data_IF_163296242043
#
_entry.id   IF_163296242043
#
_cell.length_a   1.000
_cell.length_b   1.000
_cell.length_c   1.000
_cell.angle_alpha   90.00
_cell.angle_beta   90.00
_cell.angle_gamma   90.00
#
_symmetry.space_group_name_H-M   'P 1'
#
loop_
_entity.id
_entity.type
_entity.pdbx_description
1 polymer ?
#
# COMPACT_ATOMS: atom_id res chain seq x y z
N UNK A 1 18.62 52.28 -18.62
CA UNK A 1 17.62 53.11 -17.45
C UNK A 1 16.36 52.10 -18.88
N UNK A 2 15.66 50.83 -17.62
CA UNK A 2 15.17 49.89 -18.38
C UNK A 2 13.60 50.20 -17.55
N UNK A 3 12.93 50.46 -18.19
CA UNK A 3 11.63 50.78 -17.57
C UNK A 3 10.75 49.57 -17.05
N UNK A 4 10.36 49.01 -15.87
CA UNK A 4 9.61 48.18 -15.54
C UNK A 4 8.13 48.35 -15.46
N UNK A 5 7.32 47.87 -16.30
CA UNK A 5 5.95 47.93 -16.48
C UNK A 5 5.38 46.83 -15.29
N UNK A 6 4.65 47.13 -13.49
CA UNK A 6 4.24 46.77 -12.93
C UNK A 6 2.67 46.71 -13.53
N UNK A 7 2.12 45.08 -14.33
CA UNK A 7 1.16 45.13 -14.17
C UNK A 7 0.13 44.03 -13.29
N UNK A 8 -0.72 45.10 -12.86
CA UNK A 8 -1.61 44.55 -11.73
C UNK A 8 -2.56 43.82 -11.82
N UNK A 9 -2.44 42.37 -11.36
CA UNK A 9 -3.75 41.93 -11.56
C UNK A 9 -4.93 42.26 -10.85
N UNK A 10 -6.02 42.06 -10.78
CA UNK A 10 -7.54 42.90 -10.49
C UNK A 10 -7.53 41.29 -10.57
N UNK A 11 -8.28 40.94 -8.94
CA UNK A 11 -9.01 39.78 -8.31
C UNK A 11 -10.61 40.22 -8.99
N UNK A 12 -11.50 39.12 -9.10
CA UNK A 12 -12.45 39.05 -9.05
C UNK A 12 -12.94 39.06 -7.48
N UNK A 13 -14.07 39.67 -7.61
CA UNK A 13 -15.27 40.10 -6.13
C UNK A 13 -16.09 38.40 -6.20
N UNK A 14 -16.14 37.96 -4.72
CA UNK A 14 -16.33 36.71 -4.56
C UNK A 14 -18.20 36.59 -4.68
N UNK A 15 -18.65 35.91 -5.62
CA UNK A 15 -20.78 36.36 -5.77
C UNK A 15 -20.98 35.40 -4.27
N UNK A 16 -21.92 35.79 -3.75
CA UNK A 16 -22.96 35.39 -2.45
C UNK A 16 -23.25 33.77 -3.29
N UNK A 17 -22.97 32.65 -1.97
CA UNK A 17 -23.73 31.69 -2.53
C UNK A 17 -24.65 30.96 -1.38
N UNK A 18 -25.85 31.24 -2.45
CA UNK A 18 -27.59 31.14 -1.41
C UNK A 18 -27.24 29.34 -1.04
N UNK A 19 -27.23 29.28 0.28
CA UNK A 19 -27.16 28.53 0.95
C UNK A 19 -28.43 27.96 0.93
N UNK A 20 -29.10 26.75 0.41
CA UNK A 20 -30.54 26.04 0.50
C UNK A 20 -30.06 25.44 1.88
N UNK A 21 -31.26 25.29 2.33
CA UNK A 21 -31.31 24.83 3.85
C UNK A 21 -31.85 23.24 3.31
N UNK A 22 -30.94 22.39 4.27
CA UNK A 22 -31.38 21.10 4.01
C UNK A 22 -32.28 20.90 5.21
N UNK A 23 -33.36 20.09 5.09
CA UNK A 23 -34.36 19.41 6.48
C UNK A 23 -33.65 18.90 6.96
N UNK A 24 -32.66 18.80 7.89
CA UNK A 24 -32.30 17.48 8.97
C UNK A 24 -33.41 16.84 9.85
N UNK A 25 -34.18 15.45 9.05
CA UNK A 25 -35.17 14.83 10.04
C UNK A 25 -34.24 13.79 11.34
N UNK A 26 -34.67 13.99 12.49
CA UNK A 26 -33.92 13.35 13.51
C UNK A 26 -33.83 11.66 12.96
N UNK A 27 -32.54 11.52 13.04
CA UNK A 27 -32.58 10.17 13.21
C UNK A 27 -32.11 9.30 14.94
N UNK A 28 -33.16 8.31 15.03
CA UNK A 28 -33.66 7.92 16.28
C UNK A 28 -32.56 6.63 15.93
N UNK A 29 -31.43 6.66 16.70
CA UNK A 29 -30.87 5.62 17.10
C UNK A 29 -31.35 4.72 18.35
N UNK A 30 -32.12 3.58 18.10
CA UNK A 30 -32.57 2.81 19.09
C UNK A 30 -31.35 1.50 19.37
N UNK A 31 -30.70 1.85 20.55
CA UNK A 31 -29.39 0.61 20.25
C UNK A 31 -30.16 -0.30 21.25
N UNK A 32 -29.84 -1.66 20.46
CA UNK A 32 -30.02 -2.52 21.07
C UNK A 32 -28.80 -3.90 21.62
N UNK A 33 -28.91 -4.47 22.60
CA UNK A 33 -27.07 -5.00 22.87
C UNK A 33 -27.54 -6.13 22.35
N UNK A 34 -26.84 -6.84 21.31
CA UNK A 34 -26.66 -8.39 20.81
C UNK A 34 -25.39 -9.08 20.87
N UNK A 35 -25.51 -9.67 21.99
CA UNK A 35 -25.09 -10.62 22.22
C UNK A 35 -24.64 -11.81 21.27
N UNK A 36 -23.42 -11.99 20.40
CA UNK A 36 -23.45 -12.87 19.31
C UNK A 36 -22.20 -13.64 19.56
N UNK A 37 -22.48 -14.77 19.79
CA UNK A 37 -21.60 -15.58 19.83
C UNK A 37 -21.18 -16.18 18.48
N UNK A 38 -19.53 -15.94 18.20
CA UNK A 38 -19.13 -15.97 16.89
C UNK A 38 -18.05 -17.89 17.07
N UNK A 39 -18.86 -18.87 16.81
CA UNK A 39 -18.34 -19.96 16.42
C UNK A 39 -17.31 -19.50 15.82
N UNK A 40 -15.80 -20.41 15.66
CA UNK A 40 -14.59 -20.13 15.12
C UNK A 40 -14.78 -21.29 14.01
N UNK A 41 -14.74 -20.39 12.62
CA UNK A 41 -15.05 -21.20 11.02
C UNK A 41 -13.40 -21.55 10.71
N UNK A 42 -12.36 -21.14 11.34
CA UNK A 42 -11.28 -21.37 10.82
C UNK A 42 -9.72 -22.15 11.55
N UNK A 43 -10.39 -22.92 11.98
CA UNK A 43 -8.91 -23.87 12.55
C UNK A 43 -9.40 -25.21 11.93
N UNK A 44 -7.90 -25.46 10.80
CA UNK A 44 -7.78 -26.76 9.68
C UNK A 44 -6.14 -26.20 9.64
N UNK A 45 -5.73 -26.76 10.09
CA UNK A 45 -3.99 -27.25 9.58
C UNK A 45 -4.19 -28.43 9.87
N UNK A 46 -3.85 -29.65 9.23
CA UNK A 46 -4.20 -31.10 9.84
C UNK A 46 -3.33 -31.59 10.70
N UNK A 47 -3.36 -32.31 11.64
CA UNK A 47 -2.91 -33.56 12.60
C UNK A 47 -3.75 -34.69 12.38
N UNK A 48 -2.92 -35.80 12.13
CA UNK A 48 -3.68 -36.83 11.46
C UNK A 48 -3.74 -37.80 12.85
N UNK A 49 -4.94 -38.95 12.60
CA UNK A 49 -5.15 -39.60 13.62
C UNK A 49 -5.44 -40.57 14.93
N UNK A 50 -6.60 -41.10 15.08
CA UNK A 50 -7.01 -42.11 15.96
C UNK A 50 -7.54 -41.55 17.10
N UNK A 51 -9.13 -41.88 17.79
CA UNK A 51 -9.21 -43.07 18.59
C UNK A 51 -11.50 -42.64 18.50
N UNK A 52 -11.89 -43.47 18.27
CA UNK A 52 -13.03 -43.87 18.40
C UNK A 52 -14.00 -43.58 19.44
N UNK A 53 -15.51 -43.19 19.00
CA UNK A 53 -16.46 -43.77 19.89
C UNK A 53 -17.78 -43.22 19.34
N UNK A 54 -18.63 -44.20 19.09
CA UNK A 54 -20.04 -43.93 19.30
C UNK A 54 -21.00 -43.45 20.07
N UNK A 55 -22.16 -42.86 19.33
CA UNK A 55 -23.67 -42.69 20.60
C UNK A 55 -24.06 -41.49 20.22
N UNK A 56 -25.22 -42.02 19.38
CA UNK A 56 -26.82 -42.53 19.41
C UNK A 56 -27.51 -40.70 19.41
N UNK A 57 -28.40 -40.95 18.50
CA UNK A 57 -29.36 -39.76 18.30
C UNK A 57 -30.46 -39.84 19.35
N UNK A 58 -32.11 -39.69 18.99
CA UNK A 58 -32.34 -38.38 18.12
C UNK A 58 -33.71 -37.68 19.55
N UNK A 59 -34.05 -36.26 19.03
CA UNK A 59 -35.25 -36.11 19.47
C UNK A 59 -35.96 -34.90 19.09
N UNK A 60 -37.10 -34.97 18.26
CA UNK A 60 -37.98 -34.57 17.81
C UNK A 60 -39.07 -32.99 18.76
N UNK A 61 -39.31 -32.25 18.10
CA UNK A 61 -41.04 -31.42 18.35
C UNK A 61 -41.03 -30.26 17.31
N UNK A 62 -41.96 -30.52 16.61
CA UNK A 62 -42.75 -29.56 16.65
C UNK A 62 -43.32 -28.70 16.87
N UNK A 63 -43.08 -27.79 15.28
CA UNK A 63 -43.96 -26.92 15.23
C UNK A 63 -45.32 -25.89 16.01
N UNK A 64 -45.26 -24.42 15.20
CA UNK A 64 -46.27 -23.72 14.99
C UNK A 64 -45.88 -21.74 15.33
N UNK A 65 -46.50 -21.38 14.26
CA UNK A 65 -46.75 -20.03 14.02
C UNK A 65 -46.48 -18.53 14.44
N UNK A 66 -45.99 -18.24 13.12
CA UNK A 66 -46.56 -16.11 13.28
C UNK A 66 -45.82 -15.88 12.38
N UNK A 67 -46.49 -15.40 11.35
CA UNK A 67 -46.78 -14.53 10.35
C UNK A 67 -46.33 -13.25 10.64
N UNK A 68 -45.26 -12.60 10.71
CA UNK A 68 -44.88 -11.31 10.68
C UNK A 68 -44.01 -10.97 10.49
N UNK A 69 -43.88 -10.02 9.04
CA UNK A 69 -43.30 -9.71 7.68
C UNK A 69 -42.25 -8.65 8.23
N UNK A 70 -41.36 -8.97 9.54
CA UNK A 70 -40.19 -7.58 9.45
C UNK A 70 -39.14 -7.74 8.74
N UNK A 71 -39.27 -6.85 7.91
CA UNK A 71 -38.25 -6.86 6.80
C UNK A 71 -36.91 -6.33 7.24
N UNK A 72 -36.34 -7.24 7.95
CA UNK A 72 -35.00 -7.29 8.39
C UNK A 72 -33.93 -6.73 7.13
N UNK A 73 -33.54 -5.20 7.48
CA UNK A 73 -32.44 -5.09 6.36
C UNK A 73 -31.03 -6.04 7.54
N UNK A 74 -31.15 -7.52 7.33
CA UNK A 74 -29.95 -8.04 7.38
C UNK A 74 -29.04 -7.05 6.41
N UNK A 75 -28.04 -6.63 6.94
CA UNK A 75 -26.89 -6.25 6.00
C UNK A 75 -26.07 -7.70 5.38
N UNK A 76 -26.20 -7.87 4.23
CA UNK A 76 -25.99 -9.26 3.56
C UNK A 76 -24.55 -9.12 4.10
N UNK A 77 -23.65 -9.84 4.35
CA UNK A 77 -22.40 -10.14 4.26
C UNK A 77 -22.14 -10.10 2.77
N UNK A 78 -21.16 -9.98 2.80
CA UNK A 78 -20.07 -9.14 1.73
C UNK A 78 -19.53 -10.57 1.38
N UNK A 79 -20.48 -11.34 0.23
CA UNK A 79 -19.86 -12.77 0.22
C UNK A 79 -18.77 -12.15 -1.00
N UNK A 80 -17.29 -13.17 -0.18
CA UNK A 80 -16.52 -12.61 -1.20
C UNK A 80 -16.67 -13.76 -2.78
N UNK A 81 -16.72 -13.44 -3.55
CA UNK A 81 -16.35 -13.27 -4.69
C UNK A 81 -15.79 -14.65 -5.29
N UNK A 82 -16.75 -15.67 -5.60
CA UNK A 82 -15.32 -16.74 -6.20
C UNK A 82 -14.44 -16.23 -7.16
N UNK A 83 -13.26 -16.94 -6.95
CA UNK A 83 -12.33 -16.63 -8.06
C UNK A 83 -12.78 -16.68 -9.76
N UNK A 84 -13.43 -17.40 -9.77
CA UNK A 84 -14.18 -17.84 -11.31
C UNK A 84 -15.16 -16.52 -11.62
N UNK A 85 -15.72 -16.34 -10.82
CA UNK A 85 -16.70 -15.76 -11.03
C UNK A 85 -16.33 -13.84 -10.88
N UNK A 86 -14.85 -14.04 -10.53
CA UNK A 86 -14.31 -12.45 -10.46
C UNK A 86 -13.64 -12.51 -12.00
N UNK A 87 -13.01 -12.90 -12.18
CA UNK A 87 -12.35 -13.02 -13.09
C UNK A 87 -13.28 -13.04 -13.99
N UNK A 88 -14.29 -13.79 -14.64
CA UNK A 88 -15.61 -13.58 -15.67
C UNK A 88 -16.21 -11.78 -15.76
N UNK A 89 -16.64 -11.38 -14.32
CA UNK A 89 -16.45 -10.04 -13.96
C UNK A 89 -15.60 -8.86 -15.02
N UNK A 90 -13.97 -9.23 -14.32
CA UNK A 90 -13.37 -8.65 -15.29
C UNK A 90 -13.19 -8.89 -16.67
N UNK A 91 -13.34 -9.98 -17.17
CA UNK A 91 -13.23 -10.18 -18.63
C UNK A 91 -14.71 -9.31 -19.27
N UNK A 92 -15.80 -9.76 -18.51
CA UNK A 92 -17.25 -8.78 -18.97
C UNK A 92 -17.01 -7.45 -18.86
N UNK A 93 -16.32 -6.61 -17.73
CA UNK A 93 -15.92 -5.30 -17.65
C UNK A 93 -15.04 -4.83 -18.81
N UNK A 94 -13.67 -5.98 -18.98
CA UNK A 94 -12.34 -5.28 -20.00
C UNK A 94 -13.22 -5.27 -21.34
N UNK A 95 -13.93 -5.83 -21.91
CA UNK A 95 -14.68 -5.96 -23.02
C UNK A 95 -15.41 -4.95 -23.81
N UNK A 96 -16.07 -4.33 -22.70
CA UNK A 96 -17.02 -3.25 -22.54
C UNK A 96 -16.35 -2.27 -22.71
N UNK A 97 -14.94 -1.83 -22.06
CA UNK A 97 -14.51 -1.19 -21.95
C UNK A 97 -13.31 -0.78 -22.97
N UNK A 98 -13.25 -2.34 -23.50
CA UNK A 98 -12.09 -2.20 -25.06
C UNK A 98 -12.94 -1.85 -25.68
N UNK A 99 -14.52 -2.33 -26.28
CA UNK A 99 -15.59 -2.02 -27.29
C UNK A 99 -15.50 -0.22 -27.08
N UNK A 100 -15.87 0.23 -26.13
CA UNK A 100 -15.56 1.84 -26.62
C UNK A 100 -14.39 2.61 -26.61
N UNK A 101 -13.26 1.72 -26.34
CA UNK A 101 -11.96 2.15 -26.62
C UNK A 101 -11.60 2.63 -27.99
N UNK A 102 -12.12 1.43 -28.35
CA UNK A 102 -11.50 0.92 -29.87
C UNK A 102 -13.07 1.45 -31.05
N UNK A 103 -14.00 2.49 -30.62
CA UNK A 103 -14.76 3.32 -30.94
C UNK A 103 -13.89 4.20 -31.79
N UNK A 104 -14.28 5.20 -33.27
CA UNK A 104 -14.04 6.20 -33.78
C UNK A 104 -14.57 7.38 -33.12
N UNK A 105 -13.92 8.04 -33.03
CA UNK A 105 -13.67 9.70 -32.10
C UNK A 105 -15.33 10.63 -32.39
N UNK A 106 -16.06 10.32 -33.83
CA UNK A 106 -17.14 10.18 -34.41
C UNK A 106 -18.33 10.07 -33.33
N UNK A 107 -18.05 8.37 -33.47
CA UNK A 107 -18.98 7.27 -32.86
C UNK A 107 -19.11 7.58 -30.98
N UNK A 108 -17.84 8.20 -30.63
CA UNK A 108 -17.66 8.08 -29.24
C UNK A 108 -18.29 9.38 -28.42
N UNK A 109 -18.46 10.41 -29.24
CA UNK A 109 -19.08 11.64 -28.96
C UNK A 109 -20.52 10.90 -28.77
N UNK A 110 -21.10 9.89 -29.23
CA UNK A 110 -22.64 9.66 -29.02
C UNK A 110 -22.93 8.97 -27.67
N UNK A 111 -21.60 7.91 -27.29
CA UNK A 111 -21.78 7.39 -25.74
C UNK A 111 -21.39 7.89 -24.65
N UNK A 112 -22.03 7.74 -23.68
CA UNK A 112 -21.68 8.75 -22.06
C UNK A 112 -19.86 8.05 -21.97
N UNK A 113 -19.31 8.91 -21.71
CA UNK A 113 -18.08 9.24 -21.32
C UNK A 113 -17.80 7.94 -20.07
N UNK A 114 -16.65 6.94 -20.50
CA UNK A 114 -16.51 6.15 -19.10
C UNK A 114 -15.75 7.05 -17.86
N UNK A 115 -16.57 6.25 -16.87
CA UNK A 115 -16.52 6.98 -15.31
C UNK A 115 -15.00 6.07 -14.68
N UNK A 116 -14.64 6.66 -14.30
CA UNK A 116 -13.08 6.77 -13.26
C UNK A 116 -13.30 5.63 -12.63
N UNK A 117 -14.39 5.07 -11.81
CA UNK A 117 -14.88 4.06 -11.25
C UNK A 117 -14.73 2.83 -11.86
N UNK A 118 -14.97 2.38 -13.36
CA UNK A 118 -15.03 1.33 -14.17
C UNK A 118 -13.00 0.98 -13.90
N UNK A 119 -12.18 1.88 -14.12
CA UNK A 119 -10.91 1.34 -14.12
C UNK A 119 -10.43 1.41 -12.86
N UNK A 120 -11.03 2.18 -11.80
CA UNK A 120 -10.81 1.33 -10.40
C UNK A 120 -11.28 -0.16 -10.18
N UNK A 121 -12.52 -0.51 -10.28
CA UNK A 121 -13.53 -1.69 -10.44
C UNK A 121 -12.56 -2.98 -11.49
N UNK A 122 -11.49 -2.34 -12.59
CA UNK A 122 -10.90 -2.82 -13.15
C UNK A 122 -9.94 -3.54 -12.48
N UNK A 123 -9.20 -2.72 -12.19
CA UNK A 123 -8.13 -2.78 -11.10
C UNK A 123 -7.96 -3.62 -10.15
N UNK A 124 -9.17 -3.47 -9.39
CA UNK A 124 -9.65 -4.14 -8.15
C UNK A 124 -9.89 -6.07 -8.28
N UNK A 125 -11.14 -6.19 -9.65
CA UNK A 125 -11.06 -7.22 -10.10
C UNK A 125 -9.40 -7.87 -10.57
N UNK A 126 -9.07 -7.23 -11.05
CA UNK A 126 -7.23 -8.03 -11.52
C UNK A 126 -6.63 -9.17 -11.03
N UNK A 127 -6.93 -10.77 -11.07
CA UNK A 127 -6.28 -11.63 -10.05
C UNK A 127 -4.80 -11.99 -9.99
N UNK A 128 -4.50 -11.36 -11.90
CA UNK A 128 -3.25 -12.27 -12.05
C UNK A 128 -2.32 -10.67 -13.05
N UNK A 129 -1.05 -11.24 -12.80
CA UNK A 129 -0.29 -10.23 -13.71
C UNK A 129 -0.63 -9.90 -15.09
N UNK A 130 -0.98 -10.90 -15.67
CA UNK A 130 -1.63 -10.48 -16.83
C UNK A 130 -2.39 -9.54 -17.36
N UNK A 131 -3.54 -9.81 -16.12
CA UNK A 131 -4.87 -9.10 -16.18
C UNK A 131 -4.69 -7.65 -16.04
N UNK A 132 -3.45 -7.48 -15.25
CA UNK A 132 -3.13 -5.98 -14.49
C UNK A 132 -2.47 -5.24 -15.56
N UNK A 133 -1.19 -6.16 -16.25
CA UNK A 133 -1.21 -5.68 -17.42
C UNK A 133 -2.22 -5.27 -18.77
N UNK A 134 -3.41 -5.96 -18.56
CA UNK A 134 -4.00 -5.67 -19.64
C UNK A 134 -4.93 -4.69 -19.43
N UNK A 135 -5.13 -4.15 -18.25
CA UNK A 135 -5.80 -3.16 -17.47
C UNK A 135 -4.60 -1.82 -17.38
N UNK A 136 -3.42 -1.51 -17.73
CA UNK A 136 -2.31 -0.72 -17.76
C UNK A 136 -2.32 -0.51 -19.21
N UNK A 137 -2.44 -1.24 -20.34
CA UNK A 137 -2.40 -1.14 -21.86
C UNK A 137 -3.33 -0.17 -22.21
N UNK A 138 -4.23 -0.29 -21.38
CA UNK A 138 -5.78 0.82 -21.65
C UNK A 138 -6.02 2.28 -21.17
N UNK A 139 -4.96 2.36 -20.14
CA UNK A 139 -4.91 3.96 -19.56
C UNK A 139 -4.10 4.82 -20.52
N UNK A 140 -3.11 4.82 -21.66
CA UNK A 140 -3.14 6.10 -22.73
C UNK A 140 -4.00 5.45 -23.74
N UNK A 141 -5.11 4.80 -24.12
CA UNK A 141 -6.62 5.23 -24.83
C UNK A 141 -7.46 5.60 -24.33
N UNK A 142 -7.04 5.55 -22.81
CA UNK A 142 -8.44 6.37 -21.51
C UNK A 142 -7.82 7.92 -21.71
N UNK A 143 -5.79 8.25 -21.70
CA UNK A 143 -6.08 9.80 -21.62
C UNK A 143 -6.14 10.67 -23.03
N UNK A 144 -6.09 9.46 -23.98
CA UNK A 144 -6.31 10.32 -25.36
C UNK A 144 -7.93 10.47 -25.79
N UNK A 145 -9.21 9.74 -24.91
CA UNK A 145 -10.52 9.73 -24.87
C UNK A 145 -10.56 11.07 -23.67
N UNK A 146 -9.87 11.29 -22.48
CA UNK A 146 -10.30 12.31 -21.80
C UNK A 146 -9.33 13.61 -21.68
N UNK A 147 -8.75 13.90 -22.75
CA UNK A 147 -7.87 14.92 -23.15
C UNK A 147 -8.58 16.03 -23.58
N UNK A 148 -9.49 15.99 -23.94
CA UNK A 148 -10.93 17.43 -23.91
C UNK A 148 -10.89 18.02 -22.75
N UNK A 149 -11.51 17.18 -21.55
CA UNK A 149 -11.82 17.10 -20.01
C UNK A 149 -11.02 18.07 -19.59
N UNK A 150 -10.38 18.84 -19.83
CA UNK A 150 -9.59 20.19 -19.21
C UNK A 150 -9.68 20.08 -17.92
N UNK A 151 -8.83 19.69 -16.81
CA UNK A 151 -9.12 19.58 -15.32
C UNK A 151 -9.36 18.56 -14.41
N UNK A 152 -9.75 17.44 -15.68
CA UNK A 152 -11.00 16.63 -14.78
C UNK A 152 -10.88 14.94 -15.56
N UNK A 153 -10.13 14.96 -16.54
CA UNK A 153 -9.85 13.96 -17.39
C UNK A 153 -8.62 12.87 -16.97
N UNK A 154 -8.09 13.25 -16.01
CA UNK A 154 -6.62 12.83 -15.45
C UNK A 154 -7.16 11.62 -14.13
N UNK A 155 -5.98 10.66 -14.70
CA UNK A 155 -6.06 9.81 -13.74
C UNK A 155 -5.54 10.53 -12.48
N UNK A 156 -6.41 10.34 -10.89
CA UNK A 156 -6.17 10.56 -10.03
C UNK A 156 -5.22 9.69 -9.32
N UNK A 157 -4.30 10.50 -8.34
CA UNK A 157 -3.06 10.02 -7.52
C UNK A 157 -3.80 8.79 -6.82
N UNK A 158 -4.44 8.25 -5.93
CA UNK A 158 -5.93 7.60 -5.75
C UNK A 158 -5.73 6.17 -6.76
N UNK A 159 -6.06 6.24 -7.88
CA UNK A 159 -6.13 5.58 -8.84
C UNK A 159 -4.35 4.67 -8.96
N UNK A 160 -3.21 5.72 -9.16
CA UNK A 160 -1.87 5.03 -8.87
C UNK A 160 -1.69 4.14 -7.61
N UNK A 161 -2.15 4.64 -6.73
CA UNK A 161 -1.88 4.39 -5.08
C UNK A 161 -2.36 2.11 -4.67
N UNK A 162 -4.15 2.26 -6.08
CA UNK A 162 -4.37 1.30 -6.19
C UNK A 162 -3.89 0.56 -7.08
N UNK A 163 -2.94 1.40 -8.48
CA UNK A 163 -2.16 0.32 -8.61
C UNK A 163 -1.12 -0.57 -8.26
N UNK A 164 -0.28 0.55 -7.39
CA UNK A 164 1.05 0.08 -6.45
C UNK A 164 0.41 -1.11 -5.82
N UNK A 165 -0.41 -0.76 -4.72
CA UNK A 165 -1.26 -1.62 -4.19
C UNK A 165 -1.31 -3.18 -4.73
N UNK A 166 -2.51 -2.96 -5.73
CA UNK A 166 -2.37 -4.65 -6.03
C UNK A 166 -1.43 -5.34 -7.13
N UNK A 167 -0.29 -4.01 -7.61
CA UNK A 167 1.01 -4.50 -7.78
C UNK A 167 1.67 -5.61 -7.11
N UNK A 168 1.11 -5.12 -5.53
CA UNK A 168 2.30 -5.57 -4.69
C UNK A 168 1.51 -7.21 -4.03
N UNK A 169 0.24 -6.64 -3.97
CA UNK A 169 -0.15 -7.85 -3.77
C UNK A 169 -0.42 -9.24 -4.34
N UNK A 170 -0.09 -8.82 -6.11
CA UNK A 170 0.11 -9.68 -6.76
C UNK A 170 1.69 -10.52 -6.94
N UNK A 171 2.24 -9.28 -6.37
CA UNK A 171 3.78 -9.75 -6.54
C UNK A 171 4.22 -9.20 -7.85
N UNK A 172 3.85 -8.66 -8.39
CA UNK A 172 4.19 -8.30 -10.21
C UNK A 172 5.10 -6.38 -10.30
N UNK A 173 5.51 -5.73 -9.09
CA UNK A 173 5.99 -4.49 -8.29
C UNK A 173 6.50 -3.83 -9.72
N UNK A 174 6.89 -5.17 -10.76
CA UNK A 174 7.94 -4.62 -11.88
C UNK A 174 7.20 -3.66 -12.82
N UNK A 175 5.85 -4.22 -13.09
CA UNK A 175 4.70 -3.88 -13.79
C UNK A 175 4.53 -2.21 -13.77
N UNK A 176 3.97 -2.01 -12.15
CA UNK A 176 3.93 -0.68 -11.94
C UNK A 176 5.31 0.21 -11.99
N UNK A 177 6.11 -0.31 -11.91
CA UNK A 177 7.77 0.11 -12.00
C UNK A 177 7.79 0.94 -13.40
N UNK A 178 7.35 -0.52 -14.22
CA UNK A 178 7.45 0.42 -16.22
C UNK A 178 6.81 1.61 -16.54
N UNK A 179 5.51 0.58 -15.84
CA UNK A 179 4.19 1.94 -16.01
C UNK A 179 4.67 3.07 -15.64
N UNK A 180 5.23 3.54 -14.14
CA UNK A 180 5.36 4.87 -13.56
C UNK A 180 6.86 5.36 -14.26
N UNK A 181 7.75 4.18 -14.46
CA UNK A 181 9.31 4.74 -15.28
C UNK A 181 8.77 5.75 -16.91
N UNK A 182 7.43 5.04 -17.38
CA UNK A 182 7.21 5.97 -18.84
C UNK A 182 6.01 6.98 -18.47
N UNK A 183 6.22 8.10 -17.90
CA UNK A 183 5.16 9.18 -17.66
C UNK A 183 4.29 9.68 -19.10
N UNK A 184 5.75 9.86 -19.83
CA UNK A 184 5.29 10.69 -20.91
C UNK A 184 3.85 9.71 -21.72
N UNK A 185 4.17 8.57 -21.58
CA UNK A 185 3.20 7.64 -21.82
C UNK A 185 1.62 7.67 -21.15
N UNK A 186 1.80 7.27 -19.78
CA UNK A 186 0.49 7.03 -18.89
C UNK A 186 0.34 8.23 -18.50
N UNK A 187 0.91 9.07 -18.32
CA UNK A 187 0.86 10.87 -16.98
C UNK A 187 -0.15 10.47 -15.89
N UNK A 188 -0.35 9.25 -15.39
CA UNK A 188 -0.65 8.49 -13.74
C UNK A 188 0.37 9.27 -12.83
N UNK A 189 0.20 10.41 -12.31
CA UNK A 189 0.56 10.82 -11.25
C UNK A 189 0.74 9.57 -10.00
N UNK A 190 2.19 10.11 -9.69
CA UNK A 190 2.73 8.71 -8.55
C UNK A 190 2.71 10.04 -6.96
N UNK A 191 1.68 9.35 -6.03
CA UNK A 191 2.00 9.87 -4.63
C UNK A 191 3.22 9.21 -3.78
N UNK A 192 3.13 10.08 -2.96
CA UNK A 192 4.36 9.22 -1.93
C UNK A 192 4.29 8.41 -1.26
N UNK A 193 2.88 8.29 -0.42
CA UNK A 193 2.60 6.59 -0.36
C UNK A 193 2.90 5.73 -1.45
N UNK A 194 2.50 5.66 -2.22
CA UNK A 194 2.36 5.03 -3.43
C UNK A 194 3.71 4.45 -4.16
N UNK A 195 4.37 5.75 -3.98
CA UNK A 195 6.21 5.21 -3.96
C UNK A 195 6.87 4.62 -2.94
N UNK A 196 6.32 5.28 -1.79
CA UNK A 196 6.78 3.98 -0.51
C UNK A 196 6.47 2.44 -0.42
N UNK A 197 5.42 2.55 -1.52
CA UNK A 197 4.44 1.29 -1.27
C UNK A 197 5.27 0.48 -2.31
N UNK A 198 5.48 1.14 -3.42
CA UNK A 198 6.49 0.30 -4.78
C UNK A 198 7.65 0.07 -4.19
N UNK A 199 8.73 1.00 -3.45
CA UNK A 199 9.69 1.05 -3.30
C UNK A 199 10.08 -0.70 -1.75
N UNK A 200 8.85 -0.63 -1.11
CA UNK A 200 8.75 -1.74 -0.62
C UNK A 200 8.60 -3.21 -0.89
N UNK A 201 7.42 -2.98 -2.28
CA UNK A 201 7.62 -3.96 -2.85
C UNK A 201 8.55 -4.66 -3.54
N UNK A 202 9.74 -3.87 -4.01
CA UNK A 202 10.69 -3.79 -4.82
C UNK A 202 12.25 -4.38 -3.98
N UNK A 203 11.56 -4.22 -3.27
CA UNK A 203 13.30 -4.11 -1.96
C UNK A 203 13.17 -5.51 -1.80
N UNK A 204 11.99 -6.26 -1.95
CA UNK A 204 12.07 -7.42 -1.31
C UNK A 204 12.15 -8.80 -2.40
N UNK A 205 12.25 -8.46 -3.54
CA UNK A 205 12.26 -9.61 -4.73
C UNK A 205 12.49 -9.12 -6.13
N UNK A 206 13.10 -7.73 -5.72
CA UNK A 206 13.62 -7.54 -7.01
C UNK A 206 14.94 -6.77 -7.21
N UNK A 207 15.59 -6.81 -8.34
CA UNK A 207 17.23 -6.17 -8.19
C UNK A 207 17.20 -5.36 -7.34
N UNK A 208 18.14 -4.81 -7.30
CA UNK A 208 18.65 -3.40 -7.06
C UNK A 208 18.92 -2.03 -7.95
N UNK A 209 18.60 -2.35 -9.16
CA UNK A 209 18.39 -1.16 -10.42
C UNK A 209 17.18 -1.19 -10.25
N UNK A 210 16.20 -2.22 -9.98
CA UNK A 210 14.91 -1.73 -9.92
C UNK A 210 14.17 -0.81 -8.94
N UNK A 211 15.13 -0.99 -7.85
CA UNK A 211 15.05 -0.33 -6.45
C UNK A 211 15.51 1.28 -6.88
N UNK A 212 16.49 1.20 -7.77
CA UNK A 212 17.33 2.31 -8.03
C UNK A 212 16.51 3.29 -9.12
N UNK A 213 15.66 2.65 -9.75
CA UNK A 213 14.39 3.20 -10.76
C UNK A 213 13.69 3.66 -10.62
N UNK A 214 13.13 3.33 -9.30
CA UNK A 214 11.90 3.18 -8.39
C UNK A 214 12.76 5.11 -7.44
N UNK A 215 13.91 4.68 -6.89
CA UNK A 215 14.49 6.36 -6.34
C UNK A 215 14.48 7.34 -7.23
N UNK A 216 14.43 7.39 -8.40
CA UNK A 216 14.79 8.00 -9.65
C UNK A 216 13.43 8.91 -9.73
N UNK A 217 12.52 7.80 -9.78
CA UNK A 217 11.11 8.24 -10.36
C UNK A 217 11.05 9.59 -9.05
N UNK A 218 11.36 9.39 -7.57
CA UNK A 218 10.80 10.63 -6.98
C UNK A 218 11.45 12.04 -7.73
N UNK A 219 12.55 11.99 -8.18
CA UNK A 219 12.71 13.57 -8.74
C UNK A 219 11.54 14.03 -9.91
N UNK A 220 11.44 12.75 -11.13
CA UNK A 220 10.70 13.47 -12.21
C UNK A 220 9.18 13.36 -11.31
N UNK A 221 8.76 12.68 -10.37
CA UNK A 221 7.10 13.33 -9.76
C UNK A 221 7.35 14.32 -8.76
N UNK A 222 8.18 14.82 -8.48
CA UNK A 222 8.41 16.07 -7.78
C UNK A 222 8.04 15.61 -6.21
N UNK A 223 7.93 14.62 -5.89
CA UNK A 223 8.39 13.67 -4.56
C UNK A 223 9.04 14.32 -3.72
N UNK A 224 9.34 14.24 -2.27
CA UNK A 224 10.09 14.45 -1.29
C UNK A 224 11.11 14.02 -1.39
N UNK A 225 12.39 14.16 -1.40
CA UNK A 225 13.80 14.03 -2.04
C UNK A 225 13.60 12.68 -0.33
N UNK A 226 14.22 11.53 -1.12
CA UNK A 226 14.31 10.09 -0.22
C UNK A 226 15.00 10.52 1.21
N UNK A 227 16.55 11.90 0.75
CA UNK A 227 17.34 11.89 1.86
C UNK A 227 16.66 12.62 2.93
N UNK A 228 15.17 13.40 2.20
CA UNK A 228 14.21 13.88 3.95
C UNK A 228 13.03 13.21 4.71
N UNK A 229 12.94 11.72 3.45
CA UNK A 229 11.84 10.86 3.48
C UNK A 229 12.57 9.49 4.69
N UNK A 230 12.45 9.41 5.91
CA UNK A 230 12.76 8.14 6.57
C UNK A 230 12.48 6.98 6.17
N UNK A 231 11.46 6.89 5.67
CA UNK A 231 10.61 5.49 5.45
C UNK A 231 11.34 4.91 4.07
N UNK A 232 11.53 5.59 3.27
CA UNK A 232 12.29 5.55 1.81
C UNK A 232 13.74 5.31 1.89
N UNK A 233 13.89 6.27 2.85
CA UNK A 233 15.89 6.09 3.10
C UNK A 233 16.09 4.63 3.42
N UNK A 234 15.38 3.84 4.54
CA UNK A 234 14.96 3.02 5.42
C UNK A 234 15.40 1.53 4.35
N UNK A 235 14.21 2.03 3.69
CA UNK A 235 13.78 0.88 2.50
C UNK A 235 15.23 0.74 1.32
N UNK A 236 15.58 1.76 1.06
CA UNK A 236 16.79 1.56 0.25
C UNK A 236 18.04 1.06 0.26
N UNK A 237 18.65 1.60 1.87
CA UNK A 237 19.56 1.31 2.98
C UNK A 237 19.22 -0.10 2.92
N UNK A 238 17.95 -0.46 2.93
CA UNK A 238 18.56 -1.86 3.19
C UNK A 238 18.22 -3.30 2.09
N UNK A 239 17.95 -2.42 1.00
CA UNK A 239 18.11 -3.18 -0.53
C UNK A 239 19.69 -3.20 -0.96
N UNK A 240 20.49 -2.27 -0.80
CA UNK A 240 21.74 -2.26 -0.35
C UNK A 240 22.24 -2.76 0.03
N UNK A 241 21.96 -2.96 1.05
CA UNK A 241 22.96 -4.19 2.11
C UNK A 241 22.58 -5.17 2.34
N UNK A 242 21.40 -5.48 1.57
CA UNK A 242 21.03 -6.85 0.92
C UNK A 242 21.97 -7.23 0.09
N UNK A 243 22.01 -6.55 -1.32
CA UNK A 243 22.94 -6.67 -2.67
C UNK A 243 24.37 -7.11 -2.55
N UNK A 244 25.07 -6.18 -1.19
CA UNK A 244 26.29 -5.60 -0.45
C UNK A 244 26.62 -7.75 0.23
N UNK A 245 25.43 -8.43 0.25
CA UNK A 245 25.87 -9.43 1.10
C UNK A 245 26.02 -10.87 0.33
N UNK A 246 27.18 -11.88 0.64
CA UNK A 246 27.78 -12.73 -0.54
C UNK A 246 27.14 -13.80 -0.42
N UNK A 247 25.72 -14.23 0.03
CA UNK A 247 24.42 -15.28 0.21
C UNK A 247 23.48 -15.20 -0.17
N UNK A 248 23.60 -14.07 -0.97
CA UNK A 248 21.84 -13.47 -1.88
C UNK A 248 22.46 -14.30 -3.42
N UNK A 249 21.19 -15.79 -3.51
CA UNK A 249 21.58 -16.50 -4.96
C UNK A 249 21.22 -15.64 -5.88
N UNK A 250 20.95 -14.48 -6.30
CA UNK A 250 19.97 -14.13 -7.28
C UNK A 250 21.30 -12.82 -8.24
N UNK A 251 22.22 -12.36 -7.79
CA UNK A 251 23.05 -11.57 -8.55
C UNK A 251 24.55 -12.11 -8.89
N UNK A 252 24.76 -12.04 -9.76
CA UNK A 252 26.20 -12.22 -10.83
C UNK A 252 26.79 -10.87 -10.58
N UNK A 253 27.35 -10.73 -9.11
CA UNK A 253 28.24 -9.14 -8.89
C UNK A 253 29.41 -8.97 -9.46
N UNK A 254 29.49 -8.44 -10.32
CA UNK A 254 31.43 -8.03 -10.77
C UNK A 254 31.83 -7.11 -9.40
N UNK A 255 32.87 -7.09 -8.61
CA UNK A 255 33.56 -6.81 -7.80
C UNK A 255 33.40 -5.27 -7.62
N UNK A 256 33.51 -4.43 -8.85
CA UNK A 256 33.45 -3.04 -8.99
C UNK A 256 32.05 -2.67 -8.83
N UNK A 257 31.07 -3.26 -8.85
CA UNK A 257 29.48 -2.76 -9.13
C UNK A 257 29.46 -3.06 -7.04
N UNK A 258 30.21 -3.72 -6.64
CA UNK A 258 29.53 -3.85 -4.71
C UNK A 258 30.33 -3.21 -4.06
N UNK A 259 31.91 -2.75 -4.90
CA UNK A 259 32.44 -1.47 -4.28
C UNK A 259 31.76 -0.15 -3.99
N UNK A 260 30.66 0.35 -5.68
CA UNK A 260 30.46 1.15 -5.97
C UNK A 260 28.79 1.49 -4.70
N UNK A 261 28.35 0.06 -4.52
CA UNK A 261 27.14 -0.37 -3.72
C UNK A 261 27.37 0.30 -2.12
N UNK A 262 28.90 -0.03 -1.65
CA UNK A 262 29.23 0.21 -0.29
C UNK A 262 29.54 1.70 0.07
N UNK A 263 29.76 2.46 -1.42
CA UNK A 263 30.28 4.19 -1.24
C UNK A 263 28.71 4.37 -0.97
N UNK A 264 27.57 4.06 -1.78
CA UNK A 264 26.58 4.91 -1.68
C UNK A 264 25.99 4.26 -0.60
N UNK A 265 25.73 3.51 0.01
CA UNK A 265 25.50 2.82 1.29
C UNK A 265 26.15 3.63 2.21
N UNK A 266 27.19 4.05 2.30
CA UNK A 266 27.69 4.67 3.38
C UNK A 266 27.53 5.94 3.29
N UNK A 267 27.42 7.07 1.76
CA UNK A 267 26.59 7.84 2.27
C UNK A 267 24.99 8.28 2.55
N UNK A 268 25.05 7.13 2.25
CA UNK A 268 23.04 6.75 2.71
C UNK A 268 22.85 6.70 3.84
N UNK A 269 23.87 6.28 4.91
CA UNK A 269 23.76 5.87 6.10
C UNK A 269 24.34 7.49 6.76
N UNK A 270 24.84 8.06 6.25
CA UNK A 270 25.09 9.99 6.87
C UNK A 270 24.22 10.31 7.00
N UNK A 271 23.30 10.43 5.78
CA UNK A 271 21.97 10.79 5.13
C UNK A 271 21.08 10.32 6.62
N UNK A 272 21.26 9.23 7.09
CA UNK A 272 20.02 8.46 8.01
C UNK A 272 20.10 8.25 9.26
N UNK A 273 21.24 8.96 9.50
CA UNK A 273 21.82 9.33 10.66
C UNK A 273 21.24 11.03 11.34
N UNK A 274 22.25 11.59 10.07
CA UNK A 274 21.54 13.16 9.24
C UNK A 274 19.88 13.47 10.31
N UNK A 275 18.99 12.51 9.37
CA UNK A 275 17.46 12.55 9.09
C UNK A 275 17.10 12.39 10.66
N UNK A 276 17.75 10.93 11.01
CA UNK A 276 16.92 10.42 12.24
C UNK A 276 17.22 11.71 13.55
N UNK A 277 18.71 11.88 13.70
CA UNK A 277 18.84 12.96 14.70
C UNK A 277 17.72 14.26 14.36
N UNK A 278 17.37 14.57 13.29
CA UNK A 278 16.39 15.79 13.84
C UNK A 278 15.03 14.96 13.37
N UNK A 279 14.76 13.76 13.53
CA UNK A 279 13.35 13.35 13.66
C UNK A 279 13.08 12.73 14.70
N UNK A 280 11.54 13.34 15.31
CA UNK A 280 11.43 12.38 16.69
C UNK A 280 11.13 11.39 16.74
N UNK A 281 11.98 9.89 17.76
CA UNK A 281 11.41 9.26 17.53
C UNK A 281 10.46 8.50 17.91
N UNK A 282 9.31 9.29 18.72
CA UNK A 282 8.35 8.77 19.31
C UNK A 282 7.05 8.81 18.02
N UNK A 283 7.35 9.70 17.08
CA UNK A 283 6.46 10.04 15.93
C UNK A 283 6.27 8.83 14.81
N UNK A 284 7.50 7.88 15.24
CA UNK A 284 7.48 6.33 14.23
C UNK A 284 7.54 5.37 15.61
N UNK A 285 6.97 5.74 16.37
CA UNK A 285 6.23 4.18 17.51
C UNK A 285 5.19 3.50 16.94
N UNK A 286 5.25 2.32 16.92
CA UNK A 286 4.53 1.57 16.31
C UNK A 286 3.60 0.90 17.52
N UNK A 287 2.21 0.76 17.40
CA UNK A 287 1.11 0.55 18.43
C UNK A 287 1.60 -1.10 18.05
N UNK A 288 1.62 -1.74 19.50
CA UNK A 288 1.43 -3.18 20.04
C UNK A 288 0.49 -3.48 19.33
N UNK A 289 -0.75 -3.12 19.74
CA UNK A 289 -1.75 -3.54 19.21
C UNK A 289 -2.23 -3.92 17.37
N UNK A 290 -0.97 -3.27 16.36
CA UNK A 290 -1.21 -3.52 14.59
C UNK A 290 -0.45 -4.96 14.44
N UNK A 291 -0.41 -6.01 15.46
CA UNK A 291 0.14 -7.16 15.28
C UNK A 291 -1.05 -7.55 16.26
N UNK A 292 -1.23 -7.64 17.15
CA UNK A 292 -2.66 -8.76 17.80
C UNK A 292 -3.81 -8.38 17.08
N UNK A 293 -4.20 -9.77 16.09
CA UNK A 293 -5.84 -9.58 16.09
C UNK A 293 -6.36 -10.22 17.25
N UNK A 294 -6.48 -10.59 17.87
CA UNK A 294 -7.00 -10.10 19.52
C UNK A 294 -7.39 -8.76 19.97
N UNK A 295 -6.20 -7.66 19.45
CA UNK A 295 -7.11 -6.70 20.09
C UNK A 295 -7.15 -5.55 18.90
N UNK A 296 -7.77 -6.01 18.09
CA UNK A 296 -8.39 -5.17 16.58
C UNK A 296 -9.36 -4.24 16.92
N UNK A 297 -9.37 -3.13 16.65
CA UNK A 297 -10.14 -2.32 16.96
C UNK A 297 -11.45 -3.04 16.39
N UNK A 298 -13.05 -2.47 16.99
CA UNK A 298 -13.84 -2.51 16.13
C UNK A 298 -14.00 -2.70 14.31
N UNK A 299 -14.75 -3.37 14.05
CA UNK A 299 -14.84 -3.43 11.94
C UNK A 299 -14.56 -1.66 11.81
N UNK A 300 -16.04 -0.90 12.35
CA UNK A 300 -15.95 0.47 12.26
C UNK A 300 -14.65 1.50 12.00
N UNK A 301 -13.81 1.43 13.36
CA UNK A 301 -13.20 2.04 13.36
C UNK A 301 -11.89 1.46 12.66
N UNK A 302 -11.39 0.26 11.65
CA UNK A 302 -10.69 -0.03 11.24
C UNK A 302 -11.15 0.74 9.76
N UNK A 303 -12.56 0.45 9.53
CA UNK A 303 -12.94 0.98 8.34
C UNK A 303 -12.84 2.95 8.42
N UNK A 304 -12.48 3.45 9.38
CA UNK A 304 -12.65 5.27 9.51
C UNK A 304 -11.15 5.56 9.66
N UNK A 305 -10.19 4.35 10.35
CA UNK A 305 -8.65 4.40 10.43
C UNK A 305 -8.61 4.49 8.61
N UNK A 306 -8.84 3.90 7.84
CA UNK A 306 -8.80 3.18 6.78
C UNK A 306 -8.91 4.30 5.65
N UNK A 307 -10.46 5.03 5.99
CA UNK A 307 -10.84 6.00 5.01
C UNK A 307 -9.93 7.34 5.50
N UNK A 308 -9.80 7.52 6.69
CA UNK A 308 -8.42 8.52 7.17
C UNK A 308 -6.91 8.52 6.40
N UNK A 309 -6.74 7.23 6.13
CA UNK A 309 -4.96 6.72 5.12
C UNK A 309 -4.03 6.55 6.58
N UNK A 310 -4.75 6.33 7.92
CA UNK A 310 -4.04 5.91 8.87
C UNK A 310 -3.43 4.64 8.90
N UNK A 311 -4.15 3.47 8.65
CA UNK A 311 -3.78 2.13 8.04
C UNK A 311 -2.37 2.28 7.50
N UNK A 312 -2.58 2.97 6.25
CA UNK A 312 -1.06 3.36 5.18
C UNK A 312 0.05 3.80 6.02
N UNK A 313 0.03 4.51 6.79
CA UNK A 313 0.58 5.66 7.77
C UNK A 313 1.29 4.17 8.79
N UNK A 314 0.03 3.42 9.63
CA UNK A 314 0.98 2.44 10.57
C UNK A 314 1.41 1.53 9.39
N UNK A 315 1.35 0.90 8.55
CA UNK A 315 2.00 0.11 7.60
C UNK A 315 3.65 0.46 7.60
N UNK A 316 4.12 1.56 7.09
CA UNK A 316 5.17 2.26 6.42
C UNK A 316 6.02 2.33 8.03
N UNK A 317 5.65 2.62 9.16
CA UNK A 317 6.17 2.67 10.16
C UNK A 317 6.35 1.11 10.67
N UNK A 318 5.48 0.19 10.40
CA UNK A 318 6.30 -1.37 10.73
C UNK A 318 7.20 -1.56 9.56
N UNK A 319 7.59 -1.28 8.41
CA UNK A 319 8.54 -0.93 7.45
C UNK A 319 9.74 -0.82 7.87
N UNK A 320 9.70 0.46 7.95
CA UNK A 320 10.46 1.19 8.75
C UNK A 320 11.46 0.32 10.12
N UNK A 321 10.36 -0.13 10.79
CA UNK A 321 11.10 -0.42 12.49
C UNK A 321 11.97 -1.71 11.49
N UNK A 322 11.14 -2.77 10.94
CA UNK A 322 11.71 -3.60 9.95
C UNK A 322 13.15 -3.65 9.62
N UNK A 323 12.96 -2.44 8.62
CA UNK A 323 14.73 -2.38 8.10
C UNK A 323 15.38 -1.65 8.99
N UNK A 324 15.46 -0.89 9.79
CA UNK A 324 16.11 -0.12 10.71
C UNK A 324 16.69 -1.86 11.48
N UNK A 325 16.02 -2.48 11.70
CA UNK A 325 16.32 -3.92 12.85
C UNK A 325 17.07 -4.83 11.71
N UNK A 326 17.23 -4.91 10.58
CA UNK A 326 17.94 -5.38 9.60
C UNK A 326 19.14 -4.34 9.33
N UNK A 327 19.40 -3.64 9.26
CA UNK A 327 20.32 -2.48 9.22
C UNK A 327 21.26 -2.66 9.88
N UNK A 328 20.81 -2.64 11.67
CA UNK A 328 21.28 -2.81 12.81
C UNK A 328 21.87 -4.03 12.88
N UNK A 329 21.70 -4.91 12.25
CA UNK A 329 22.20 -6.62 12.33
C UNK A 329 22.84 -6.54 11.49
N UNK A 330 22.88 -6.14 10.04
CA UNK A 330 24.04 -6.53 9.17
C UNK A 330 24.84 -5.21 9.05
N UNK A 331 24.93 -3.95 9.67
CA UNK A 331 26.09 -2.75 10.04
C UNK A 331 26.88 -3.65 11.06
N UNK A 332 26.20 -3.88 11.89
CA UNK A 332 26.42 -4.84 13.10
C UNK A 332 27.90 -5.71 12.80
N UNK A 333 27.74 -6.37 12.28
CA UNK A 333 28.41 -7.70 11.87
C UNK A 333 29.38 -7.02 10.79
N UNK A 334 29.25 -6.03 9.76
CA UNK A 334 30.10 -5.70 9.39
C UNK A 334 31.23 -4.63 9.83
N UNK A 335 30.61 -3.62 10.49
CA UNK A 335 31.77 -2.55 10.96
C UNK A 335 31.62 -2.45 12.55
N UNK A 336 31.16 -3.35 13.13
CA UNK A 336 30.73 -3.43 14.79
C UNK A 336 29.81 -2.51 15.50
N UNK A 337 29.11 -3.18 16.59
CA UNK A 337 27.92 -2.48 17.03
C UNK A 337 28.04 -1.41 17.60
N UNK A 338 29.37 -0.76 17.66
CA UNK A 338 29.94 0.48 18.54
C UNK A 338 29.56 1.39 17.57
N UNK A 339 29.73 1.55 16.21
CA UNK A 339 29.66 2.64 15.20
C UNK A 339 28.34 2.30 15.09
N UNK A 340 27.23 1.75 15.61
CA UNK A 340 25.76 1.83 15.04
C UNK A 340 25.14 2.13 16.21
N UNK A 341 25.83 2.21 17.69
CA UNK A 341 24.82 2.44 18.73
C UNK A 341 24.13 3.18 18.23
N UNK A 342 23.88 4.95 17.69
CA UNK A 342 23.23 5.90 17.25
C UNK A 342 21.91 4.67 17.02
N UNK A 343 21.47 3.97 15.81
CA UNK A 343 20.65 3.47 15.44
C UNK A 343 19.82 2.77 16.35
N UNK A 344 20.70 2.08 17.00
CA UNK A 344 19.94 0.93 18.27
C UNK A 344 19.53 1.98 19.54
N UNK A 345 19.85 3.29 20.01
CA UNK A 345 19.68 4.35 20.70
C UNK A 345 17.93 4.87 20.32
N UNK A 346 18.09 5.34 18.62
CA UNK A 346 17.21 5.89 18.30
C UNK A 346 16.17 4.96 18.30
N UNK A 347 16.11 3.18 17.81
CA UNK A 347 15.28 2.57 17.81
C UNK A 347 14.79 2.35 19.25
N UNK A 348 15.10 2.63 20.29
CA UNK A 348 14.79 2.05 21.61
C UNK A 348 14.01 3.56 21.94
N UNK A 349 14.02 4.66 21.64
CA UNK A 349 13.30 5.71 21.92
C UNK A 349 12.06 5.89 21.13
N UNK A 350 12.28 5.41 19.93
CA UNK A 350 10.81 4.98 19.15
C UNK A 350 10.01 3.70 19.32
N UNK A 351 10.55 2.67 20.66
CA UNK A 351 9.99 2.09 21.29
C UNK A 351 9.84 0.41 20.63
N UNK A 352 10.82 0.35 19.27
CA UNK A 352 10.71 -0.50 18.27
C UNK A 352 12.11 -1.82 19.16
N UNK A 353 12.33 -1.59 19.95
CA UNK A 353 13.17 -2.52 21.08
C UNK A 353 13.20 -2.65 22.23
N UNK A 354 12.68 -4.03 22.71
CA UNK A 354 12.10 -3.88 23.98
C UNK A 354 13.37 -3.95 25.25
N UNK A 355 12.96 -3.45 25.71
CA UNK A 355 13.53 -3.46 27.16
C UNK A 355 14.56 -4.44 27.51
N UNK A 356 13.78 -5.39 28.04
CA UNK A 356 14.46 -7.00 28.01
C UNK A 356 15.13 -7.64 26.90
N UNK A 357 15.23 -7.01 25.79
CA UNK A 357 15.79 -8.21 24.74
C UNK A 357 17.19 -7.74 24.97
N UNK A 358 18.13 -8.87 25.69
CA UNK A 358 19.45 -9.02 25.90
C UNK A 358 19.93 -8.46 24.47
N UNK A 359 20.66 -7.47 24.40
CA UNK A 359 22.09 -7.56 23.14
C UNK A 359 22.14 -9.32 22.73
N UNK A 360 22.01 -9.76 21.70
CA UNK A 360 22.94 -10.80 21.14
C UNK A 360 24.41 -10.52 21.64
N UNK A 361 24.58 -11.22 23.20
CA UNK A 361 25.75 -11.13 23.22
C UNK A 361 26.62 -11.98 21.83
N UNK A 362 27.74 -11.11 21.55
CA UNK A 362 28.76 -11.55 20.76
C UNK A 362 29.61 -12.76 22.01
N UNK A 363 28.79 -13.98 21.38
CA UNK A 363 29.62 -15.59 22.09
C UNK A 363 30.00 -15.22 20.38
N UNK A 364 31.60 -14.99 20.99
CA UNK A 364 32.55 -15.02 19.93
C UNK A 364 32.23 -16.31 19.26
N UNK A 365 31.59 -16.38 18.04
CA UNK A 365 31.88 -18.15 17.57
C UNK A 365 33.25 -17.78 17.14
N UNK A 366 34.00 -19.00 17.65
CA UNK A 366 35.47 -19.47 17.43
C UNK A 366 35.75 -19.91 15.52
N UNK A 367 36.29 -18.88 14.89
CA UNK A 367 36.51 -19.01 13.30
C UNK A 367 37.29 -20.31 13.60
N UNK A 368 37.14 -21.23 12.77
CA UNK A 368 37.70 -22.59 12.09
C UNK A 368 39.36 -22.02 11.62
#
# INVERSE_FOLDING_TARGET
MASVRHCLFRFPRHANIIRRSIHSSPIAWKKRPSKVEIEDLFSEEPAEDLLSSDGSAPSANTAVGSTASVKSNQSIPSKHLDSVTRHKRFDDLYERVLAQTNMDAKDRQKVPPLRNSIYVHLVDLAQNEEELGKVLALVPKWKDMTRHQLGKGGLEEKWGELVVSRAESLSCAKLALDMFSNHAKYQVPLSLPAARHLLHALHLKHSLEDVMTAVALYRVYNLTPIAKDLVSLGLVCRALVGSIQPNSPSTIHTKNNVQASKEVLNALIQSLRALMSSTNPTSFSVSPHARTRALTPQFPERQKKARQGLAAVEKEKTWLKWCLRKLEVNLGRSEGFEKIAWLRQWRKAAGHVKANQKSPSLTATALP
#
